data_IF_352536212604
#
_entry.id   IF_352536212604
#
_cell.length_a   1.000
_cell.length_b   1.000
_cell.length_c   1.000
_cell.angle_alpha   90.00
_cell.angle_beta   90.00
_cell.angle_gamma   90.00
#
_symmetry.space_group_name_H-M   'P 1'
#
loop_
_entity.id
_entity.type
_entity.pdbx_description
1 polymer ?
#
# COMPACT_ATOMS: atom_id res chain seq x y z
N UNK A 1 18.75 15.63 -12.22
CA UNK A 1 18.10 16.96 -11.47
C UNK A 1 17.04 16.27 -10.35
N UNK A 2 16.31 15.16 -10.10
CA UNK A 2 16.61 14.32 -8.65
C UNK A 2 17.39 14.07 -7.68
N UNK A 3 18.09 13.62 -8.55
CA UNK A 3 19.74 13.01 -7.60
C UNK A 3 19.73 14.00 -6.15
N UNK A 4 20.33 15.02 -6.96
CA UNK A 4 20.84 16.39 -5.67
C UNK A 4 19.56 16.54 -4.81
N UNK A 5 18.36 16.20 -5.21
CA UNK A 5 17.45 16.22 -3.70
C UNK A 5 17.48 14.94 -2.77
N UNK A 6 18.21 13.92 -3.34
CA UNK A 6 18.04 12.87 -2.89
C UNK A 6 19.32 12.24 -2.31
N UNK A 7 20.25 13.35 -2.56
CA UNK A 7 21.50 13.57 -2.19
C UNK A 7 21.06 14.59 -0.86
N UNK A 8 20.40 15.68 -0.84
CA UNK A 8 20.16 16.05 0.43
C UNK A 8 19.46 15.84 1.36
N UNK A 9 18.54 14.54 1.12
CA UNK A 9 17.65 13.95 2.21
C UNK A 9 19.10 12.90 2.60
N UNK A 10 20.19 12.11 1.85
CA UNK A 10 20.74 11.51 2.47
C UNK A 10 20.44 10.32 2.08
N UNK A 11 19.63 10.08 0.81
CA UNK A 11 19.01 8.33 0.95
C UNK A 11 20.61 8.05 -0.28
N UNK A 12 20.31 6.90 -0.16
CA UNK A 12 21.23 6.29 -0.97
C UNK A 12 20.03 5.91 -2.15
N UNK A 13 20.79 5.90 -3.41
CA UNK A 13 19.71 6.33 -4.88
C UNK A 13 20.13 5.72 -5.91
N UNK A 14 19.53 4.45 -6.71
CA UNK A 14 20.44 4.26 -7.70
C UNK A 14 19.31 4.71 -8.76
N UNK A 15 20.00 4.29 -9.84
CA UNK A 15 18.87 5.09 -10.88
C UNK A 15 18.82 4.10 -12.14
N UNK A 16 18.08 3.52 -12.65
CA UNK A 16 17.71 2.64 -14.00
C UNK A 16 17.18 3.69 -15.03
N UNK A 17 17.60 3.45 -16.39
CA UNK A 17 17.30 4.52 -17.32
C UNK A 17 16.06 3.42 -18.49
N UNK A 18 15.99 2.07 -17.98
CA UNK A 18 14.81 1.43 -18.79
C UNK A 18 14.57 -0.04 -18.22
N UNK A 19 13.22 -0.41 -18.48
CA UNK A 19 13.14 -1.21 -17.40
C UNK A 19 13.84 -2.83 -17.13
N UNK A 20 14.44 -2.83 -18.19
CA UNK A 20 15.01 -4.20 -18.09
C UNK A 20 16.08 -4.07 -16.98
N UNK A 21 17.00 -2.96 -17.03
CA UNK A 21 18.00 -2.66 -16.06
C UNK A 21 17.19 -2.19 -14.59
N UNK A 22 16.38 -1.72 -14.68
CA UNK A 22 15.02 -1.54 -13.18
C UNK A 22 15.36 -3.04 -12.58
N UNK A 23 14.70 -4.23 -13.48
CA UNK A 23 14.09 -5.66 -13.20
C UNK A 23 15.23 -6.13 -12.65
N UNK A 24 16.85 -5.93 -13.62
CA UNK A 24 18.11 -6.62 -13.01
C UNK A 24 18.46 -5.98 -11.74
N UNK A 25 18.87 -4.88 -11.73
CA UNK A 25 19.39 -4.30 -10.16
C UNK A 25 18.48 -4.51 -9.24
N UNK A 26 16.77 -4.64 -9.31
CA UNK A 26 16.31 -4.78 -8.01
C UNK A 26 16.53 -6.42 -8.07
N UNK A 27 16.16 -7.59 -9.20
CA UNK A 27 16.72 -8.33 -8.68
C UNK A 27 17.77 -9.24 -8.23
N UNK A 28 18.74 -8.47 -8.30
CA UNK A 28 19.93 -8.51 -7.50
C UNK A 28 19.99 -8.79 -5.94
N UNK A 29 19.13 -7.71 -5.38
CA UNK A 29 18.92 -7.90 -3.80
C UNK A 29 17.78 -7.21 -3.53
N UNK A 30 16.52 -8.07 -3.90
CA UNK A 30 15.06 -7.41 -3.55
C UNK A 30 14.76 -7.18 -1.50
N UNK A 31 15.97 -7.08 -0.89
CA UNK A 31 15.63 -6.86 0.38
C UNK A 31 16.35 -5.43 0.57
N UNK A 32 17.08 -5.42 0.15
CA UNK A 32 17.94 -4.01 -0.10
C UNK A 32 17.32 -2.59 -0.53
N UNK A 33 15.88 -2.72 -1.33
CA UNK A 33 15.11 -1.54 -1.48
C UNK A 33 14.18 -0.89 -0.48
N UNK A 34 14.08 0.30 0.20
CA UNK A 34 12.90 0.61 0.90
C UNK A 34 11.75 0.81 0.40
N UNK A 35 12.30 1.53 -0.92
CA UNK A 35 11.38 2.30 -1.57
C UNK A 35 11.43 2.09 -3.42
N UNK A 36 10.84 2.67 -3.96
CA UNK A 36 10.91 2.65 -5.77
C UNK A 36 10.11 3.54 -5.99
N UNK A 37 10.51 4.07 -6.95
CA UNK A 37 10.12 5.48 -7.63
C UNK A 37 10.06 5.30 -9.19
N UNK A 38 9.06 5.07 -10.58
CA UNK A 38 8.93 4.11 -11.24
C UNK A 38 8.20 5.22 -12.00
N UNK A 39 8.58 5.68 -13.04
CA UNK A 39 8.17 5.99 -14.31
C UNK A 39 7.33 4.69 -15.52
N UNK A 40 6.11 5.49 -15.77
CA UNK A 40 5.22 4.72 -16.43
C UNK A 40 6.11 4.56 -18.10
N UNK A 41 6.85 5.36 -18.46
CA UNK A 41 7.23 5.39 -19.82
C UNK A 41 8.75 5.13 -19.99
N UNK A 42 9.08 4.06 -19.65
CA UNK A 42 10.62 3.37 -19.71
C UNK A 42 10.75 2.81 -21.23
N UNK A 43 11.94 3.25 -21.57
CA UNK A 43 12.31 2.10 -22.71
C UNK A 43 12.35 1.01 -22.06
N UNK A 44 11.92 0.04 -23.16
CA UNK A 44 12.48 -1.71 -23.08
C UNK A 44 11.24 -1.86 -22.45
N UNK A 45 11.07 -2.44 -21.46
CA UNK A 45 10.15 -2.97 -20.43
C UNK A 45 9.50 -1.84 -19.74
N UNK A 46 7.88 -1.49 -20.31
CA UNK A 46 7.48 -0.26 -19.32
C UNK A 46 7.26 -0.32 -18.10
N UNK A 47 6.82 0.80 -17.84
CA UNK A 47 6.84 0.62 -16.04
C UNK A 47 5.60 -0.23 -14.99
N UNK A 48 4.63 -0.47 -15.63
CA UNK A 48 3.95 -1.37 -15.20
C UNK A 48 4.46 -3.21 -15.46
N UNK A 49 5.18 -2.89 -16.31
CA UNK A 49 6.03 -4.49 -16.55
C UNK A 49 6.70 -4.75 -15.27
N UNK A 50 7.72 -3.47 -15.26
CA UNK A 50 8.76 -3.75 -14.01
C UNK A 50 7.86 -3.79 -13.12
N UNK A 51 6.71 -2.97 -12.31
CA UNK A 51 6.06 -2.93 -11.14
C UNK A 51 5.73 -4.66 -11.03
N UNK A 52 5.16 -5.26 -11.85
CA UNK A 52 4.18 -6.55 -12.11
C UNK A 52 5.73 -7.68 -11.60
N UNK A 53 7.00 -7.20 -12.11
CA UNK A 53 7.76 -7.81 -12.07
C UNK A 53 8.55 -8.00 -10.78
N UNK A 54 8.66 -6.84 -10.06
CA UNK A 54 8.77 -6.67 -8.96
C UNK A 54 7.85 -7.38 -7.37
N UNK A 55 6.51 -7.02 -8.10
CA UNK A 55 5.52 -7.77 -7.32
C UNK A 55 5.40 -9.18 -7.31
N UNK A 56 6.45 -9.91 -8.23
CA UNK A 56 6.49 -11.31 -8.27
C UNK A 56 8.02 -11.54 -7.17
N UNK A 57 8.74 -11.05 -7.37
CA UNK A 57 9.55 -10.73 -5.97
C UNK A 57 9.69 -10.18 -4.69
N UNK A 58 9.14 -9.29 -4.76
CA UNK A 58 8.88 -8.68 -3.45
C UNK A 58 7.19 -8.73 -3.18
N UNK A 59 6.57 -8.43 -2.51
CA UNK A 59 5.36 -8.53 -2.17
C UNK A 59 5.23 -7.17 -1.47
N UNK A 60 6.35 -6.50 -0.74
CA UNK A 60 6.03 -5.49 0.66
C UNK A 60 7.28 -4.33 -0.21
N UNK A 61 7.80 -4.23 -0.97
CA UNK A 61 8.45 -3.00 -1.27
C UNK A 61 7.13 -1.93 -1.69
N UNK A 62 7.48 -0.78 -1.31
CA UNK A 62 6.51 0.32 -1.14
C UNK A 62 6.80 0.76 -2.97
N UNK A 63 6.32 0.87 -4.46
CA UNK A 63 6.25 1.65 -5.10
C UNK A 63 5.16 2.55 -5.90
N UNK A 64 5.96 3.77 -5.87
CA UNK A 64 5.53 5.55 -7.06
C UNK A 64 5.20 5.07 -7.68
N UNK A 65 4.12 5.00 -8.69
CA UNK A 65 4.28 5.88 -9.96
C UNK A 65 4.45 6.82 -10.50
N UNK A 66 5.47 7.24 -11.21
CA UNK A 66 5.39 8.39 -11.77
C UNK A 66 4.35 8.27 -13.06
N UNK A 67 3.54 9.17 -13.61
CA UNK A 67 2.43 8.97 -14.42
C UNK A 67 2.52 10.44 -15.18
N UNK A 68 1.62 10.49 -16.64
CA UNK A 68 1.47 11.35 -17.39
C UNK A 68 0.19 11.92 -16.57
N UNK A 69 -0.38 13.18 -16.88
CA UNK A 69 -1.72 13.63 -16.50
C UNK A 69 -2.70 13.70 -17.42
N UNK A 70 -2.84 12.78 -18.53
CA UNK A 70 -3.72 12.18 -19.19
C UNK A 70 -4.33 11.62 -19.49
N UNK A 71 -3.62 10.16 -18.37
CA UNK A 71 -4.60 9.02 -18.39
C UNK A 71 -5.07 8.41 -17.25
N UNK A 72 -6.52 9.01 -17.08
CA UNK A 72 -6.96 8.08 -15.54
C UNK A 72 -6.80 6.45 -15.77
N UNK A 73 -6.84 6.12 -16.80
CA UNK A 73 -6.74 4.89 -17.05
C UNK A 73 -5.88 4.20 -16.27
N UNK A 74 -4.74 5.00 -16.83
CA UNK A 74 -3.03 4.57 -16.46
C UNK A 74 -2.88 4.78 -15.11
N UNK A 75 -3.55 5.85 -14.38
CA UNK A 75 -3.74 5.57 -12.48
C UNK A 75 -3.97 4.32 -12.48
N UNK A 76 -5.27 4.29 -12.53
CA UNK A 76 -6.36 2.87 -12.13
C UNK A 76 -5.10 1.92 -12.22
N UNK A 77 -5.17 1.56 -13.77
CA UNK A 77 -4.34 0.72 -14.23
C UNK A 77 -3.09 0.43 -13.18
N UNK A 78 -2.07 1.50 -13.27
CA UNK A 78 -0.65 1.70 -12.47
C UNK A 78 -1.35 1.02 -11.06
N UNK A 79 -2.23 1.39 -10.58
CA UNK A 79 -2.93 0.65 -9.01
C UNK A 79 -3.24 -0.46 -8.85
N UNK A 80 -3.70 -0.68 -9.92
CA UNK A 80 -4.29 -2.42 -10.68
C UNK A 80 -3.43 -3.02 -10.50
N UNK A 81 -1.95 -2.52 -10.82
CA UNK A 81 -0.97 -3.41 -11.00
C UNK A 81 0.68 -3.46 -9.86
N UNK A 82 -0.13 -3.43 -8.69
CA UNK A 82 0.71 -3.39 -7.44
C UNK A 82 1.04 -2.17 -6.93
N UNK A 83 1.29 -1.03 -7.56
CA UNK A 83 1.48 0.73 -6.79
C UNK A 83 1.06 0.87 -5.50
N UNK A 84 1.39 1.00 -4.71
CA UNK A 84 1.04 2.06 -3.40
C UNK A 84 0.39 3.40 -3.36
N UNK A 85 1.15 4.00 -4.18
CA UNK A 85 0.66 5.58 -4.79
C UNK A 85 0.88 6.19 -6.45
N UNK A 86 0.79 7.06 -6.56
CA UNK A 86 1.15 7.61 -7.40
C UNK A 86 1.29 9.41 -7.83
N UNK A 87 2.29 9.20 -8.67
CA UNK A 87 2.56 11.18 -8.60
C UNK A 87 2.70 11.93 -10.30
N UNK A 88 1.30 12.16 -10.74
CA UNK A 88 1.44 12.91 -11.63
C UNK A 88 2.38 13.93 -12.63
N UNK A 89 3.13 14.12 -13.61
CA UNK A 89 4.15 14.43 -13.82
C UNK A 89 3.04 15.88 -14.86
N UNK A 90 3.85 16.92 -14.91
CA UNK A 90 4.98 17.19 -14.06
C UNK A 90 4.56 17.70 -12.63
N UNK A 91 5.45 17.22 -11.70
CA UNK A 91 5.62 17.35 -10.07
C UNK A 91 6.39 17.85 -9.82
N UNK A 92 6.50 18.44 -8.80
CA UNK A 92 7.04 19.12 -7.79
C UNK A 92 8.26 17.98 -7.36
N UNK A 93 9.56 18.41 -7.55
CA UNK A 93 10.61 17.50 -6.47
C UNK A 93 10.40 17.29 -4.81
N UNK A 94 9.86 18.25 -4.44
CA UNK A 94 9.90 18.30 -2.90
C UNK A 94 8.17 17.79 -2.70
N UNK A 95 7.21 17.49 -3.68
CA UNK A 95 5.93 16.70 -3.89
C UNK A 95 5.98 14.85 -3.96
N UNK A 96 7.35 14.72 -4.62
CA UNK A 96 8.09 13.57 -4.68
C UNK A 96 8.48 12.71 -3.27
N UNK A 97 9.42 13.99 -3.26
CA UNK A 97 10.28 13.53 -1.82
C UNK A 97 9.18 13.40 -0.30
N UNK A 98 8.19 14.22 -0.25
CA UNK A 98 6.95 14.23 0.96
C UNK A 98 6.36 12.94 0.82
N UNK A 99 5.68 12.55 -0.33
CA UNK A 99 5.60 10.89 -0.49
C UNK A 99 6.30 9.70 -0.33
N UNK A 100 7.70 9.93 -0.71
CA UNK A 100 8.55 8.60 -0.48
C UNK A 100 8.72 8.74 0.96
N UNK A 101 8.61 10.16 1.88
CA UNK A 101 8.86 10.23 3.16
C UNK A 101 7.15 9.42 4.00
N UNK A 102 6.51 10.13 3.43
CA UNK A 102 5.33 9.88 4.29
C UNK A 102 5.16 7.97 3.84
N UNK A 103 5.55 7.08 2.74
CA UNK A 103 5.59 5.92 2.71
C UNK A 103 6.59 5.24 3.79
N UNK A 104 7.76 5.60 4.01
CA UNK A 104 8.69 5.24 4.55
C UNK A 104 8.52 5.85 5.79
N UNK A 105 8.35 6.62 6.79
CA UNK A 105 8.35 6.51 8.09
C UNK A 105 6.97 5.96 8.98
N UNK A 106 5.66 5.60 7.45
CA UNK A 106 4.79 3.95 8.09
C UNK A 106 5.45 3.08 8.03
N UNK A 107 6.40 2.67 6.97
CA UNK A 107 6.83 1.73 7.47
C UNK A 107 7.78 1.56 9.18
N UNK A 108 8.58 2.60 9.76
CA UNK A 108 9.34 2.29 10.38
C UNK A 108 8.38 2.54 11.29
N UNK A 109 7.07 3.66 11.29
CA UNK A 109 6.03 3.77 12.65
C UNK A 109 5.94 2.23 12.60
N UNK A 110 4.97 1.55 12.14
CA UNK A 110 4.69 0.02 12.00
C UNK A 110 6.10 -0.77 12.84
N UNK A 111 7.67 -0.68 12.79
CA UNK A 111 8.18 -1.40 13.23
C UNK A 111 8.68 -1.01 14.45
N UNK A 112 8.38 0.61 15.18
CA UNK A 112 8.77 0.88 16.24
C UNK A 112 7.40 0.44 17.01
N UNK A 113 6.08 0.73 16.57
CA UNK A 113 4.44 0.29 17.05
C UNK A 113 4.96 -1.35 17.40
N UNK A 114 5.77 -2.25 16.94
CA UNK A 114 5.82 -3.99 17.35
C UNK A 114 6.64 -3.81 18.59
N UNK A 115 7.84 -2.83 18.33
CA UNK A 115 8.72 -2.79 19.51
C UNK A 115 8.09 -1.89 20.87
N UNK A 116 7.57 -1.39 20.62
CA UNK A 116 6.27 -0.46 21.34
C UNK A 116 5.63 -1.63 22.28
N UNK A 117 4.72 -1.83 21.40
CA UNK A 117 4.00 -3.05 21.74
C UNK A 117 4.50 -4.82 22.41
N UNK A 118 5.74 -5.13 22.04
CA UNK A 118 6.36 -6.11 22.29
C UNK A 118 6.71 -5.96 23.97
N UNK A 119 6.86 -4.53 24.80
CA UNK A 119 7.09 -4.05 25.94
C UNK A 119 5.87 -4.68 26.63
N UNK A 120 4.43 -4.23 26.14
CA UNK A 120 3.30 -3.96 26.95
C UNK A 120 2.68 -5.11 26.93
N UNK A 121 2.91 -6.13 25.45
CA UNK A 121 2.28 -7.48 25.60
C UNK A 121 2.94 -9.13 26.47
N UNK A 122 3.06 -8.60 27.24
CA UNK A 122 3.39 -9.99 28.51
C UNK A 122 2.08 -9.97 29.62
N UNK A 123 1.49 -9.07 29.19
CA UNK A 123 0.31 -9.60 29.76
C UNK A 123 -1.03 -9.70 28.95
N UNK A 124 -1.10 -10.03 27.78
CA UNK A 124 -1.98 -10.41 26.89
C UNK A 124 -1.89 -11.33 25.71
N UNK A 125 -2.18 -12.41 25.65
CA UNK A 125 -2.24 -13.82 24.75
C UNK A 125 -3.24 -13.69 24.10
N UNK A 126 -2.67 -12.97 22.77
CA UNK A 126 -3.46 -12.67 21.41
C UNK A 126 -2.29 -11.94 20.69
N UNK A 127 -2.20 -13.02 19.96
CA UNK A 127 -0.85 -12.52 17.97
C UNK A 127 -1.65 -11.89 17.16
N UNK A 128 -3.21 -11.80 17.79
CA UNK A 128 -3.98 -10.81 16.55
C UNK A 128 -4.35 -8.98 17.45
N UNK A 129 -3.67 -7.95 16.96
CA UNK A 129 -4.29 -6.83 16.83
C UNK A 129 -5.35 -6.70 16.13
N UNK A 130 -6.01 -6.89 15.76
CA UNK A 130 -7.38 -7.01 15.03
C UNK A 130 -8.40 -8.09 15.34
N UNK A 131 -9.31 -8.07 16.03
CA UNK A 131 -10.15 -8.88 16.06
C UNK A 131 -11.18 -9.17 16.01
N UNK A 132 -12.45 -9.46 15.09
CA UNK A 132 -13.90 -9.34 14.94
C UNK A 132 -14.66 -11.02 14.82
N UNK A 133 -15.85 -11.02 14.56
CA UNK A 133 -16.59 -11.82 14.57
C UNK A 133 -15.36 -13.39 13.96
N UNK A 134 -15.20 -13.19 12.37
CA UNK A 134 -14.52 -13.97 11.33
C UNK A 134 -13.42 -13.25 10.61
N UNK A 135 -13.14 -12.54 11.28
CA UNK A 135 -11.35 -12.02 10.85
C UNK A 135 -10.62 -11.42 11.78
N UNK A 136 -9.26 -11.85 11.73
CA UNK A 136 -8.34 -11.94 12.83
C UNK A 136 -7.14 -11.07 11.65
N UNK A 137 -6.32 -10.21 12.27
CA UNK A 137 -5.31 -9.40 11.48
C UNK A 137 -4.08 -9.58 12.69
N UNK A 138 -2.49 -9.25 12.21
CA UNK A 138 -1.33 -9.11 13.10
C UNK A 138 -0.85 -7.85 12.50
N UNK A 139 -0.23 -6.78 12.98
CA UNK A 139 0.62 -6.36 12.33
C UNK A 139 1.80 -6.24 12.58
N UNK A 140 2.10 -7.76 13.56
CA UNK A 140 3.45 -8.27 14.17
C UNK A 140 3.86 -8.62 12.43
N UNK A 141 2.92 -9.75 12.29
CA UNK A 141 3.43 -10.66 11.27
C UNK A 141 2.68 -10.61 9.48
N UNK A 142 2.16 -9.10 10.02
CA UNK A 142 1.25 -8.29 8.91
C UNK A 142 0.58 -9.55 8.41
N UNK A 143 0.16 -10.07 8.77
CA UNK A 143 -1.11 -11.35 8.22
C UNK A 143 -2.23 -11.36 8.63
N UNK A 144 -3.33 -11.54 7.52
CA UNK A 144 -4.54 -11.02 8.02
C UNK A 144 -5.54 -12.67 7.82
N UNK A 145 -6.91 -12.86 7.93
CA UNK A 145 -7.03 -14.07 8.26
C UNK A 145 -8.81 -13.65 8.41
N UNK A 146 -9.37 -14.77 7.53
CA UNK A 146 -11.08 -14.49 7.18
C UNK A 146 -11.45 -15.46 7.14
N UNK A 147 -12.03 -16.08 8.15
CA UNK A 147 -12.33 -17.67 8.60
C UNK A 147 -11.71 -18.62 8.83
N UNK A 148 -10.72 -18.06 9.33
CA UNK A 148 -9.26 -18.65 9.67
C UNK A 148 -8.28 -19.30 8.35
N UNK A 149 -8.70 -18.56 6.89
CA UNK A 149 -7.95 -18.29 5.89
C UNK A 149 -7.34 -17.54 5.45
N UNK A 150 -6.04 -17.52 5.35
CA UNK A 150 -5.24 -16.21 4.97
C UNK A 150 -5.44 -14.88 3.83
N UNK A 151 -5.78 -14.14 4.39
CA UNK A 151 -6.00 -13.39 3.07
C UNK A 151 -4.07 -13.09 2.52
N UNK A 152 -3.89 -13.64 1.38
CA UNK A 152 -2.79 -13.69 0.67
C UNK A 152 -2.49 -12.45 -0.09
N UNK A 153 -1.12 -12.35 -0.23
CA UNK A 153 -0.65 -11.19 -1.03
C UNK A 153 -1.03 -9.48 -0.94
N UNK A 154 -1.20 -9.27 0.28
CA UNK A 154 -1.39 -8.15 0.39
C UNK A 154 -0.43 -7.00 0.73
N UNK A 155 -0.73 -5.83 -0.44
CA UNK A 155 0.62 -4.22 -0.54
C UNK A 155 0.57 -4.14 0.96
N UNK A 156 1.33 -3.38 1.16
CA UNK A 156 1.51 -2.13 2.42
C UNK A 156 0.35 -1.34 2.88
N UNK A 157 -0.14 -1.05 1.58
CA UNK A 157 -1.34 -0.18 2.10
C UNK A 157 -2.40 -0.90 2.03
N UNK A 158 -2.66 -2.13 0.93
CA UNK A 158 -3.65 -2.85 1.65
C UNK A 158 -4.26 -3.37 2.86
N UNK A 159 -3.12 -4.10 3.48
CA UNK A 159 -2.79 -4.65 4.54
C UNK A 159 -3.28 -3.32 5.69
N UNK A 160 -3.18 -1.64 5.51
CA UNK A 160 -2.99 -0.57 6.42
C UNK A 160 -4.21 -0.39 6.05
N UNK A 161 -5.39 -0.23 4.14
CA UNK A 161 -6.50 -0.03 4.37
C UNK A 161 -6.99 -1.18 5.30
N UNK A 162 -7.13 -2.51 5.01
CA UNK A 162 -8.02 -3.00 5.62
C UNK A 162 -7.97 -3.11 7.02
N UNK A 163 -6.37 -2.83 8.30
CA UNK A 163 -6.62 -2.14 9.22
C UNK A 163 -7.34 -1.59 9.59
N UNK A 164 -7.26 -0.07 9.10
CA UNK A 164 -7.85 1.17 9.38
C UNK A 164 -9.51 0.43 9.51
N UNK A 165 -9.74 -0.41 8.60
CA UNK A 165 -11.52 -0.29 8.14
C UNK A 165 -11.75 -1.19 9.78
N UNK A 166 -11.29 -2.61 9.69
CA UNK A 166 -11.48 -3.66 10.37
C UNK A 166 -10.99 -3.35 12.05
N UNK A 167 -10.52 -2.38 12.07
CA UNK A 167 -9.88 -1.76 13.92
C UNK A 167 -11.33 -0.99 13.83
N UNK A 168 -12.39 -0.68 13.23
CA UNK A 168 -13.89 -0.09 13.63
C UNK A 168 -14.54 -0.47 12.75
N UNK A 169 -15.54 -1.73 13.27
CA UNK A 169 -16.19 -2.61 12.67
C UNK A 169 -17.49 -1.78 12.68
N UNK A 170 -18.42 -1.53 11.75
CA UNK A 170 -19.26 -1.29 11.18
C UNK A 170 -19.14 0.71 11.13
N UNK A 171 -18.03 1.17 11.52
CA UNK A 171 -17.78 2.47 10.98
C UNK A 171 -17.60 2.75 9.49
N UNK A 172 -18.43 4.09 9.49
CA UNK A 172 -18.20 4.63 7.52
C UNK A 172 -17.52 5.19 8.22
N UNK A 173 -16.11 5.04 6.95
CA UNK A 173 -15.25 6.07 6.47
C UNK A 173 -15.14 6.71 5.50
N UNK A 174 -15.63 8.03 4.84
CA UNK A 174 -15.13 8.63 3.80
C UNK A 174 -13.80 8.51 3.23
N UNK A 175 -14.08 8.95 1.37
CA UNK A 175 -12.77 8.40 1.08
C UNK A 175 -11.25 9.31 1.31
N UNK A 176 -11.79 10.50 1.81
CA UNK A 176 -10.78 11.80 2.39
C UNK A 176 -10.29 11.40 3.33
N UNK A 177 -11.71 11.05 5.28
CA UNK A 177 -10.78 10.10 6.03
C UNK A 177 -9.91 9.27 5.81
N UNK A 178 -10.30 8.20 4.64
CA UNK A 178 -9.13 7.18 4.35
C UNK A 178 -7.93 6.96 3.75
N UNK A 179 -8.20 8.65 3.07
CA UNK A 179 -6.72 9.03 2.28
C UNK A 179 -5.69 9.33 3.33
N UNK A 180 -6.29 10.38 4.44
CA UNK A 180 -5.91 10.98 5.38
C UNK A 180 -5.36 9.87 6.07
N UNK A 181 -6.12 9.11 6.80
CA UNK A 181 -5.72 7.26 7.91
C UNK A 181 -4.61 6.66 7.16
N UNK A 182 -4.30 6.24 5.88
CA UNK A 182 -3.96 5.25 5.36
C UNK A 182 -2.33 6.07 4.52
N UNK A 183 -2.89 7.25 4.10
CA UNK A 183 -1.67 7.69 3.06
C UNK A 183 -0.81 9.30 3.73
N UNK A 184 -1.46 9.67 4.94
CA UNK A 184 -0.93 11.01 5.53
C UNK A 184 -1.63 11.87 5.53
N UNK A 185 -1.74 13.15 5.95
CA UNK A 185 -2.34 14.50 6.45
C UNK A 185 -1.84 15.24 5.12
N UNK A 186 -0.56 14.93 4.69
CA UNK A 186 0.24 16.02 3.56
C UNK A 186 -0.39 15.08 2.23
N UNK A 187 -1.32 13.92 2.35
CA UNK A 187 -1.73 13.40 0.94
C UNK A 187 -2.09 14.58 -0.07
N UNK A 188 -2.05 14.93 -0.92
CA UNK A 188 -2.71 15.94 -2.19
C UNK A 188 -3.14 14.73 -3.16
N UNK A 189 -3.16 13.37 -2.76
CA UNK A 189 -3.54 12.88 -4.07
C UNK A 189 -5.60 12.87 -4.22
N UNK A 190 -5.51 11.61 -5.07
CA UNK A 190 -7.51 11.88 -5.98
C UNK A 190 -7.73 10.77 -4.99
N UNK A 191 -8.74 10.73 -4.46
CA UNK A 191 -9.96 9.75 -3.71
C UNK A 191 -10.17 8.59 -4.55
N UNK A 192 -10.03 8.88 -5.55
CA UNK A 192 -9.67 7.46 -6.48
C UNK A 192 -8.82 6.41 -5.97
N UNK A 193 -7.88 6.61 -5.54
CA UNK A 193 -6.95 5.58 -4.91
C UNK A 193 -7.14 5.22 -4.29
N UNK A 194 -8.11 5.50 -3.01
CA UNK A 194 -8.45 4.56 -1.88
C UNK A 194 -9.80 3.36 -3.12
N UNK A 195 -10.50 4.16 -3.79
CA UNK A 195 -11.17 3.17 -4.57
C UNK A 195 -11.01 1.59 -5.48
N UNK A 196 -9.35 2.23 -6.31
CA UNK A 196 -8.57 1.63 -6.68
C UNK A 196 -8.32 0.61 -5.27
N UNK A 197 -7.59 0.72 -4.30
CA UNK A 197 -7.05 -0.33 -3.26
C UNK A 197 -8.12 -0.99 -2.80
N UNK A 198 -9.42 -0.15 -2.28
CA UNK A 198 -10.46 -1.03 -2.59
C UNK A 198 -11.27 -2.32 -3.28
N UNK A 199 -10.77 -2.07 -4.42
CA UNK A 199 -11.41 -2.96 -5.54
C UNK A 199 -10.63 -3.89 -5.57
N UNK A 200 -9.14 -4.01 -5.10
CA UNK A 200 -8.18 -4.91 -5.44
C UNK A 200 -8.09 -5.62 -3.68
N UNK A 201 -8.49 -5.06 -2.88
CA UNK A 201 -8.12 -5.62 -1.53
C UNK A 201 -9.86 -7.17 -1.70
N UNK A 202 -11.02 -6.65 -1.90
CA UNK A 202 -11.87 -7.23 -2.46
C UNK A 202 -11.79 -8.10 -3.43
N UNK A 203 -10.85 -8.25 -4.01
CA UNK A 203 -10.65 -9.55 -5.07
C UNK A 203 -9.65 -9.81 -4.08
N UNK A 204 -9.27 -9.53 -3.51
CA UNK A 204 -7.95 -10.56 -2.58
C UNK A 204 -9.63 -11.04 -1.68
N UNK A 205 -9.79 -10.86 -0.88
CA UNK A 205 -10.75 -11.17 0.07
C UNK A 205 -11.62 -12.34 -0.32
N UNK A 206 -12.12 -11.97 -1.53
CA UNK A 206 -13.32 -13.02 -2.19
C UNK A 206 -12.65 -14.13 -2.45
N UNK A 207 -11.25 -14.60 -2.87
CA UNK A 207 -10.39 -15.90 -2.96
C UNK A 207 -11.08 -17.32 -1.53
N UNK A 208 -10.55 -16.36 -0.27
CA UNK A 208 -11.20 -16.83 0.81
C UNK A 208 -12.15 -16.72 1.93
N UNK A 209 -12.52 -15.76 0.93
CA UNK A 209 -14.49 -15.77 1.92
C UNK A 209 -15.74 -14.81 1.54
N UNK A 210 -16.25 -14.17 1.96
CA UNK A 210 -17.61 -13.24 1.70
C UNK A 210 -17.51 -11.82 1.36
N UNK A 211 -17.39 -10.89 1.01
CA UNK A 211 -17.07 -9.85 0.90
C UNK A 211 -17.27 -9.03 2.28
N UNK A 212 -16.59 -8.76 3.08
CA UNK A 212 -16.67 -8.09 3.99
C UNK A 212 -16.72 -6.22 4.39
N UNK A 213 -16.03 -5.86 3.49
CA UNK A 213 -16.25 -4.20 2.97
C UNK A 213 -17.04 -3.75 2.19
N UNK A 214 -17.98 -3.05 2.55
CA UNK A 214 -18.89 -2.32 2.20
C UNK A 214 -18.93 -0.87 1.76
N UNK A 215 -19.54 -0.74 0.78
CA UNK A 215 -19.76 0.78 -0.10
C UNK A 215 -20.94 0.89 0.51
N UNK A 216 -20.75 2.34 1.16
CA UNK A 216 -21.62 3.07 1.75
C UNK A 216 -21.93 4.29 0.71
N UNK A 217 -23.45 4.34 -0.24
CA UNK A 217 -23.12 5.40 -1.12
C UNK A 217 -23.17 6.50 -0.93
N UNK A 218 -22.53 7.38 -1.77
CA UNK A 218 -21.93 8.98 -1.69
C UNK A 218 -21.43 9.04 -0.32
N UNK A 219 -20.84 8.41 0.14
CA UNK A 219 -19.63 8.53 1.88
C UNK A 219 -18.76 7.64 1.67
N UNK A 220 -18.26 6.29 1.35
CA UNK A 220 -17.29 5.40 1.54
C UNK A 220 -17.64 4.40 1.83
N UNK A 221 -16.68 4.01 2.31
CA UNK A 221 -16.58 2.85 2.88
C UNK A 221 -16.74 1.90 4.69
N UNK A 222 -17.04 0.84 4.62
CA UNK A 222 -16.98 0.18 5.76
C UNK A 222 -16.56 -1.27 6.00
N UNK A 223 -16.31 -1.64 7.22
CA UNK A 223 -15.97 -3.15 7.08
C UNK A 223 -17.30 -3.73 8.00
N UNK A 224 -17.78 -4.79 7.92
CA UNK A 224 -18.89 -5.57 8.56
C UNK A 224 -19.04 -6.75 8.02
N UNK A 225 -17.99 -7.98 8.94
CA UNK A 225 -18.52 -9.38 8.95
C UNK A 225 -19.46 -9.85 9.79
N UNK A 226 -20.51 -9.21 10.40
CA UNK A 226 -21.00 -9.47 11.57
C UNK A 226 -22.14 -10.62 10.46
N UNK A 227 -22.84 -10.19 9.76
CA UNK A 227 -23.81 -11.02 9.13
C UNK A 227 -23.40 -11.70 7.89
N UNK A 228 -21.94 -11.83 7.55
CA UNK A 228 -21.38 -12.80 6.68
C UNK A 228 -21.56 -14.36 7.17
N UNK A 229 -21.89 -15.44 6.10
CA UNK A 229 -22.03 -16.91 6.16
C UNK A 229 -20.69 -17.25 5.56
N UNK A 230 -20.23 -18.27 5.79
CA UNK A 230 -19.34 -19.01 4.95
C UNK A 230 -20.02 -19.76 3.79
#
# INVERSE_FOLDING_TARGET
MMSMFFLKEQWDAHFAYDGNEAVEQFSADPMSWDIITLDLNLPGLDGMQVAQKIRQLSKTVPIIMLTARDSESDQVLGLELGADDYVTKPFSPITLIARIKALHRRAELVEEQIEADEQVEEAANSDYDVQTDHFKMSSKTREAYLFDEPVLDLTPKEFDLLKTLAKNPRQVFSREQLLELVWDYQYFGDERTVDAHIKKLRQKIEKVGPQVIQTVWGVGYKFDDSEVKR
#
